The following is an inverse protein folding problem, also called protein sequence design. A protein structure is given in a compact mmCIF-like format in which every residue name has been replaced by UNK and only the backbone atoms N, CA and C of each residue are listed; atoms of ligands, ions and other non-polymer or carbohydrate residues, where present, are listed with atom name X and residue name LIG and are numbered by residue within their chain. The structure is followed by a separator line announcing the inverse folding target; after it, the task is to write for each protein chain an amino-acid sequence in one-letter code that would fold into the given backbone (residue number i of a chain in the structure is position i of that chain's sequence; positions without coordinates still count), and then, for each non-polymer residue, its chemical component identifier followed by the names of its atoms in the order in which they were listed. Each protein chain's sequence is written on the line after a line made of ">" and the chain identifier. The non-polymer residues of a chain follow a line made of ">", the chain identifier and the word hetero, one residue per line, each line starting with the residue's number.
data_IF_284279896129
#
_entry.id   IF_284279896129
#
_cell.length_a   1.000
_cell.length_b   1.000
_cell.length_c   1.000
_cell.angle_alpha   90.00
_cell.angle_beta   90.00
_cell.angle_gamma   90.00
#
_symmetry.space_group_name_H-M   'P 1'
#
loop_
_entity.id
_entity.type
_entity.pdbx_description
1 polymer ?
#
# COMPACT_ATOMS: atom_id res chain seq x y z
N UNK A 1 6.42 58.53 -41.11
CA UNK A 1 7.58 57.84 -40.61
C UNK A 1 7.64 57.62 -39.55
N UNK A 2 7.47 56.32 -38.55
CA UNK A 2 8.34 55.48 -37.71
C UNK A 2 7.11 54.45 -37.17
N UNK A 3 7.97 53.61 -38.07
CA UNK A 3 7.68 51.96 -37.47
C UNK A 3 8.26 51.28 -36.09
N UNK A 4 7.66 50.98 -35.51
CA UNK A 4 7.93 50.20 -34.03
C UNK A 4 7.45 48.65 -34.58
N UNK A 5 8.17 47.57 -34.53
CA UNK A 5 8.11 46.29 -34.47
C UNK A 5 8.17 45.48 -33.45
N UNK A 6 7.18 44.70 -33.32
CA UNK A 6 7.78 43.23 -32.12
C UNK A 6 7.27 43.40 -30.74
N UNK A 7 7.00 42.57 -30.19
CA UNK A 7 7.12 41.04 -30.11
C UNK A 7 5.70 40.45 -30.23
N UNK A 8 4.80 39.56 -29.91
CA UNK A 8 3.80 38.55 -29.63
C UNK A 8 4.81 37.66 -28.89
N UNK A 9 4.62 37.23 -27.54
CA UNK A 9 4.96 36.56 -26.80
C UNK A 9 4.10 35.27 -26.37
N UNK A 10 3.99 34.24 -27.37
CA UNK A 10 3.20 32.92 -27.62
C UNK A 10 3.86 32.17 -26.61
N UNK A 11 3.21 32.34 -25.46
CA UNK A 11 3.12 31.62 -24.24
C UNK A 11 2.57 30.09 -24.61
N UNK A 12 3.82 29.06 -24.54
CA UNK A 12 3.51 27.61 -25.26
C UNK A 12 2.91 27.42 -24.01
N UNK A 13 1.48 26.43 -23.71
CA UNK A 13 0.70 26.13 -22.90
C UNK A 13 1.74 24.76 -22.67
N UNK A 14 2.71 24.53 -22.14
CA UNK A 14 3.35 23.02 -21.89
C UNK A 14 2.57 22.49 -21.24
N UNK A 15 1.84 21.40 -21.98
CA UNK A 15 0.85 20.81 -21.23
C UNK A 15 1.28 19.55 -19.74
N UNK A 16 0.21 19.89 -18.76
CA UNK A 16 0.72 18.94 -17.56
C UNK A 16 1.01 17.73 -17.99
N UNK A 17 2.36 17.57 -18.26
CA UNK A 17 2.16 15.38 -18.34
C UNK A 17 2.16 14.83 -16.91
N UNK A 18 0.96 14.46 -17.02
CA UNK A 18 0.79 13.90 -15.51
C UNK A 18 1.79 13.03 -15.38
N UNK A 19 2.46 13.76 -14.33
CA UNK A 19 3.61 12.85 -13.34
C UNK A 19 3.46 11.77 -12.84
N UNK A 20 3.28 10.71 -13.93
CA UNK A 20 3.32 9.36 -13.31
C UNK A 20 4.33 8.99 -11.94
N UNK A 21 3.34 8.56 -11.05
CA UNK A 21 4.05 8.07 -9.78
C UNK A 21 5.58 7.54 -10.40
N UNK A 22 6.15 7.77 -9.26
CA UNK A 22 7.79 7.01 -9.85
C UNK A 22 7.80 5.53 -9.79
N UNK A 23 6.87 4.74 -9.47
CA UNK A 23 7.12 3.12 -9.42
C UNK A 23 6.36 2.87 -10.54
N UNK A 24 5.54 3.89 -11.32
CA UNK A 24 4.90 3.43 -13.05
C UNK A 24 5.63 3.84 -13.81
N UNK A 25 7.40 4.66 -13.86
CA UNK A 25 8.35 4.73 -14.75
C UNK A 25 8.52 3.38 -15.55
N UNK A 26 8.13 3.52 -16.89
CA UNK A 26 8.80 2.74 -17.82
C UNK A 26 7.77 1.48 -17.93
N UNK A 27 6.55 2.03 -17.72
CA UNK A 27 5.37 0.46 -18.07
C UNK A 27 5.70 0.05 -19.17
N UNK A 28 5.31 -0.97 -19.44
CA UNK A 28 5.21 -1.77 -20.80
C UNK A 28 4.22 -1.54 -21.50
N UNK A 29 4.36 -1.41 -23.03
CA UNK A 29 2.75 -0.57 -23.89
C UNK A 29 2.09 -1.96 -23.45
N UNK A 30 0.43 -2.20 -23.66
CA UNK A 30 -0.55 -2.68 -23.94
C UNK A 30 -1.28 -3.29 -22.53
N UNK A 31 -1.59 -4.55 -22.53
CA UNK A 31 -2.15 -4.99 -21.75
C UNK A 31 -1.93 -5.50 -20.33
N UNK A 32 -0.44 -5.42 -20.24
CA UNK A 32 0.29 -5.42 -19.06
C UNK A 32 0.81 -4.54 -18.62
N UNK A 33 0.97 -3.34 -19.04
CA UNK A 33 0.76 -2.42 -18.44
C UNK A 33 -0.05 -1.51 -17.33
N UNK A 34 -0.85 -2.00 -18.41
CA UNK A 34 -2.49 -1.82 -17.88
C UNK A 34 -3.37 -2.29 -16.82
N UNK A 35 -2.88 -3.87 -16.50
CA UNK A 35 -3.02 -4.39 -15.57
C UNK A 35 -2.17 -3.88 -14.06
N UNK A 36 -0.60 -3.31 -14.33
CA UNK A 36 0.37 -2.96 -13.44
C UNK A 36 -0.24 -1.81 -13.03
N UNK A 37 -1.11 -0.45 -13.66
CA UNK A 37 -1.28 0.48 -13.76
C UNK A 37 -2.89 0.46 -12.98
N UNK A 38 -3.61 -0.38 -13.31
CA UNK A 38 -4.93 -0.85 -12.48
C UNK A 38 -4.39 -1.50 -10.82
N UNK A 39 -3.63 -2.26 -10.98
CA UNK A 39 -3.13 -2.74 -9.37
C UNK A 39 -2.39 -1.41 -8.62
N UNK A 40 -1.51 -0.74 -9.12
CA UNK A 40 -1.10 0.30 -8.22
C UNK A 40 -2.17 1.02 -7.99
N UNK A 41 -3.46 1.32 -8.81
CA UNK A 41 -4.55 2.40 -8.45
C UNK A 41 -5.24 1.76 -7.37
N UNK A 42 -5.88 0.73 -7.39
CA UNK A 42 -6.64 -0.15 -6.64
C UNK A 42 -5.52 -0.18 -4.93
N UNK A 43 -4.45 -0.30 -5.47
CA UNK A 43 -3.45 -0.01 -4.13
C UNK A 43 -3.78 1.23 -3.51
N UNK A 44 -3.79 2.35 -4.05
CA UNK A 44 -3.80 3.58 -3.54
C UNK A 44 -5.28 4.69 -3.15
N UNK A 45 -6.10 3.59 -3.99
CA UNK A 45 -7.66 4.00 -4.24
C UNK A 45 -8.23 3.11 -3.72
N UNK A 46 -7.50 2.22 -2.20
CA UNK A 46 -8.95 0.92 -2.24
C UNK A 46 -10.26 1.38 -2.03
N UNK A 47 -10.42 2.34 -1.12
CA UNK A 47 -11.53 2.54 -0.90
C UNK A 47 -12.74 3.14 -1.98
N UNK A 48 -11.56 3.71 -2.54
CA UNK A 48 -12.96 4.31 -3.88
C UNK A 48 -13.27 3.90 -4.77
N UNK A 49 -11.64 2.99 -5.26
CA UNK A 49 -11.82 2.09 -6.71
C UNK A 49 -12.68 1.61 -6.55
N UNK A 50 -13.81 1.39 -7.59
CA UNK A 50 -15.25 0.30 -8.02
C UNK A 50 -14.70 -1.13 -7.84
N UNK A 51 -13.65 -1.46 -8.07
CA UNK A 51 -13.92 -2.83 -8.63
C UNK A 51 -13.07 -3.57 -6.75
N UNK A 52 -12.84 -2.67 -6.52
CA UNK A 52 -11.90 -3.33 -5.15
C UNK A 52 -12.62 -3.09 -3.48
N UNK A 53 -13.51 -1.90 -3.58
CA UNK A 53 -14.60 -1.04 -2.47
C UNK A 53 -15.24 -2.16 -1.74
N UNK A 54 -15.94 -2.73 -2.77
CA UNK A 54 -16.76 -4.42 -2.47
C UNK A 54 -16.40 -5.15 -1.48
N UNK A 55 -14.69 -5.36 -1.63
CA UNK A 55 -14.33 -5.97 -0.68
C UNK A 55 -13.63 -5.67 0.66
N UNK A 56 -13.40 -4.03 1.04
CA UNK A 56 -13.35 -3.39 2.08
C UNK A 56 -14.04 -3.19 3.09
N UNK A 57 -14.24 -3.90 4.30
CA UNK A 57 -15.00 -3.15 5.40
C UNK A 57 -14.41 -2.29 6.77
N UNK A 58 -13.69 -1.47 6.02
CA UNK A 58 -13.43 -0.47 7.16
C UNK A 58 -12.73 0.97 6.07
N UNK A 59 -12.00 1.68 6.13
CA UNK A 59 -11.72 3.08 6.16
C UNK A 59 -10.27 3.28 5.69
N UNK A 60 -9.85 1.98 6.06
CA UNK A 60 -7.78 1.58 5.52
C UNK A 60 -7.99 1.52 4.11
N UNK A 61 -6.60 1.95 3.16
CA UNK A 61 -6.28 1.92 2.01
C UNK A 61 -4.39 1.15 1.82
N UNK A 62 -4.47 0.41 1.26
CA UNK A 62 -3.29 -0.35 1.55
C UNK A 62 -1.96 0.55 1.82
N UNK A 63 -1.89 1.92 0.77
CA UNK A 63 -1.15 3.25 1.34
C UNK A 63 -0.90 3.17 2.54
N UNK A 64 -2.05 3.46 3.31
CA UNK A 64 -1.79 3.52 5.30
C UNK A 64 -0.61 2.85 5.79
N UNK A 65 -0.37 1.78 5.23
CA UNK A 65 0.42 0.98 5.69
C UNK A 65 1.85 0.66 4.73
N UNK A 66 1.62 0.65 3.95
CA UNK A 66 2.08 0.64 2.79
C UNK A 66 2.55 1.97 1.56
N UNK A 67 3.32 2.75 2.57
CA UNK A 67 3.51 3.96 1.76
C UNK A 67 4.03 4.33 0.50
N UNK A 68 3.81 5.33 -0.11
CA UNK A 68 4.08 5.57 -1.61
C UNK A 68 3.58 4.03 -2.74
N UNK A 69 2.24 3.57 -2.36
CA UNK A 69 2.00 1.99 -2.97
C UNK A 69 3.31 1.24 -2.56
N UNK A 70 3.90 1.32 -1.81
CA UNK A 70 4.93 0.01 -1.16
C UNK A 70 6.57 -0.05 -2.25
N UNK A 71 6.84 1.91 -2.99
CA UNK A 71 7.96 1.73 -3.27
C UNK A 71 8.44 2.83 -3.04
N UNK A 72 9.07 2.02 -1.62
CA UNK A 72 9.72 3.03 -1.12
C UNK A 72 10.99 2.00 -0.06
N UNK A 73 12.43 2.23 0.40
CA UNK A 73 12.70 1.86 1.69
C UNK A 73 12.19 1.34 3.04
N UNK A 74 11.08 1.89 3.28
CA UNK A 74 10.21 1.79 4.41
C UNK A 74 9.83 0.77 4.78
N UNK A 75 10.15 0.62 5.98
CA UNK A 75 9.19 -1.35 6.53
C UNK A 75 7.92 -1.23 6.02
N UNK A 76 7.24 -2.10 5.64
CA UNK A 76 6.32 -2.65 4.60
C UNK A 76 5.87 -1.96 3.46
N UNK A 77 7.65 -2.02 2.45
CA UNK A 77 7.11 -1.93 1.22
C UNK A 77 7.11 -3.24 0.52
N UNK A 78 6.53 -3.13 -0.71
CA UNK A 78 6.39 -4.20 -1.19
C UNK A 78 7.39 -4.82 -2.11
N UNK A 79 8.71 -3.99 -2.25
CA UNK A 79 10.17 -4.18 -2.60
C UNK A 79 10.28 -5.88 -1.98
N UNK A 80 10.60 -6.43 -3.13
CA UNK A 80 11.31 -7.78 -2.68
C UNK A 80 10.02 -9.15 -2.27
N UNK A 81 8.83 -8.38 -2.29
CA UNK A 81 8.14 -9.75 -1.85
C UNK A 81 7.75 -10.50 -3.20
N UNK A 82 7.42 -10.44 -4.39
CA UNK A 82 7.21 -11.35 -5.38
C UNK A 82 8.57 -12.07 -5.42
N UNK A 83 9.82 -11.66 -5.56
CA UNK A 83 10.81 -12.69 -5.28
C UNK A 83 11.26 -13.74 -4.08
N UNK A 84 9.84 -13.32 -3.10
CA UNK A 84 10.35 -14.44 -1.52
C UNK A 84 9.11 -15.15 -1.45
N UNK A 85 7.91 -14.97 -2.14
CA UNK A 85 7.02 -16.16 -2.50
C UNK A 85 7.11 -16.98 -3.70
N UNK A 86 6.72 -18.45 -3.84
CA UNK A 86 5.77 -18.70 -3.03
C UNK A 86 6.27 -19.18 -1.42
N UNK A 87 6.11 -18.95 -0.27
CA UNK A 87 6.74 -19.60 0.98
C UNK A 87 5.80 -19.83 2.06
N UNK A 88 6.48 -20.66 3.04
CA UNK A 88 5.62 -21.49 4.02
C UNK A 88 4.84 -20.27 5.04
N UNK A 89 3.52 -20.39 5.23
CA UNK A 89 2.84 -19.33 6.05
C UNK A 89 2.66 -20.36 7.63
N UNK A 90 3.26 -19.73 8.51
CA UNK A 90 2.90 -20.34 10.03
C UNK A 90 1.15 -19.86 10.47
N UNK A 91 0.59 -18.86 10.06
CA UNK A 91 -0.87 -18.11 10.10
C UNK A 91 -1.47 -19.04 9.73
N UNK A 92 -1.31 -19.69 8.37
CA UNK A 92 -1.92 -19.92 7.44
C UNK A 92 -2.27 -21.78 7.30
N UNK A 93 -1.00 -21.93 7.89
CA UNK A 93 -0.05 -23.32 8.21
C UNK A 93 -0.48 -24.00 6.71
N UNK A 94 0.26 -22.97 5.64
CA UNK A 94 0.01 -23.81 4.16
C UNK A 94 1.24 -22.38 3.17
N UNK A 95 1.45 -24.16 2.44
CA UNK A 95 2.19 -22.49 1.30
C UNK A 95 1.50 -21.41 0.85
N UNK A 96 1.71 -20.26 0.55
CA UNK A 96 0.64 -19.24 0.03
C UNK A 96 1.90 -19.07 -1.40
N UNK A 97 0.95 -18.36 -1.77
CA UNK A 97 1.49 -17.64 -3.13
C UNK A 97 1.19 -16.10 -3.08
N UNK A 98 1.80 -15.21 -3.66
CA UNK A 98 1.81 -13.63 -3.49
C UNK A 98 -0.15 -13.33 -3.74
N UNK A 99 -0.40 -13.73 -4.75
CA UNK A 99 -2.00 -13.69 -4.50
C UNK A 99 -2.46 -13.91 -3.21
N UNK A 100 -2.46 -15.09 -2.39
CA UNK A 100 -2.91 -15.45 -1.77
C UNK A 100 -2.85 -14.59 -0.23
N UNK A 101 -0.89 -13.99 -0.28
CA UNK A 101 -0.71 -12.82 0.83
C UNK A 101 -1.73 -11.82 0.79
N UNK A 102 -1.70 -11.35 -0.88
CA UNK A 102 -2.63 -10.11 -1.04
C UNK A 102 -4.18 -10.29 -0.79
N UNK A 103 -5.01 -11.11 -0.70
CA UNK A 103 -6.47 -11.25 -0.65
C UNK A 103 -6.53 -11.57 0.91
N UNK A 104 -5.18 -12.40 1.48
CA UNK A 104 -5.60 -12.46 3.22
C UNK A 104 -5.28 -11.28 3.84
N UNK A 105 -4.73 -10.14 2.96
CA UNK A 105 -4.78 -9.02 3.76
C UNK A 105 -5.86 -8.18 3.83
N UNK A 106 -6.80 -8.18 2.81
CA UNK A 106 -8.38 -8.26 2.88
C UNK A 106 -9.21 -8.38 4.01
N UNK A 107 -8.82 -9.73 4.51
CA UNK A 107 -9.43 -10.14 5.65
C UNK A 107 -8.95 -9.31 6.85
N UNK A 108 -8.27 -9.52 6.90
CA UNK A 108 -7.90 -8.62 8.49
C UNK A 108 -7.53 -7.19 8.60
N UNK A 109 -6.25 -6.77 7.48
CA UNK A 109 -5.99 -5.42 6.98
C UNK A 109 -7.51 -4.16 7.06
N UNK A 110 -7.99 -5.01 5.86
CA UNK A 110 -9.30 -4.12 5.10
C UNK A 110 -10.50 -4.74 5.86
N UNK A 111 -10.08 -5.43 7.00
CA UNK A 111 -11.42 -5.63 7.64
C UNK A 111 -12.86 -6.05 6.90
N UNK A 112 -12.25 -6.84 5.58
CA UNK A 112 -13.30 -7.30 4.55
C UNK A 112 -13.64 -8.53 4.28
N UNK A 113 -13.56 -9.04 3.12
CA UNK A 113 -13.67 -10.06 2.28
C UNK A 113 -12.55 -10.59 1.31
N UNK A 114 -12.20 -11.75 1.13
CA UNK A 114 -11.30 -12.39 0.86
C UNK A 114 -11.41 -12.47 -0.86
N UNK A 115 -10.58 -11.85 -1.42
CA UNK A 115 -11.50 -11.85 -2.92
C UNK A 115 -10.67 -13.32 -3.53
N UNK A 116 -11.24 -13.52 -4.48
CA UNK A 116 -10.72 -14.96 -4.99
C UNK A 116 -9.38 -14.77 -5.73
N UNK A 117 -8.09 -15.56 -5.34
CA UNK A 117 -6.71 -15.68 -6.04
C UNK A 117 -6.87 -14.89 -7.57
N UNK A 118 -8.05 -15.78 -8.41
CA UNK A 118 -8.10 -15.73 -9.51
C UNK A 118 -9.08 -14.31 -10.27
N UNK A 119 -9.23 -13.60 -9.88
CA UNK A 119 -9.83 -12.17 -9.72
C UNK A 119 -8.75 -10.98 -10.34
N UNK A 120 -9.71 -10.87 -11.20
CA UNK A 120 -8.89 -9.26 -11.71
C UNK A 120 -8.22 -8.38 -10.60
N UNK A 121 -9.23 -8.35 -9.57
CA UNK A 121 -8.76 -7.61 -8.61
C UNK A 121 -7.48 -8.12 -8.14
N UNK A 122 -7.10 -9.31 -7.81
CA UNK A 122 -5.68 -9.46 -6.87
C UNK A 122 -4.70 -9.86 -8.59
N UNK A 123 -5.10 -10.21 -9.80
CA UNK A 123 -4.01 -10.10 -10.67
C UNK A 123 -3.35 -9.10 -10.76
N UNK A 124 -4.28 -8.14 -10.80
CA UNK A 124 -3.69 -6.71 -10.84
C UNK A 124 -2.83 -6.20 -10.22
N UNK A 125 -3.02 -6.50 -8.55
CA UNK A 125 -2.30 -5.83 -8.07
C UNK A 125 -1.20 -7.01 -7.37
N UNK A 126 -0.72 -8.00 -7.54
CA UNK A 126 -0.41 -8.86 -8.10
C UNK A 126 0.68 -8.21 -9.02
N UNK A 127 0.44 -8.13 -10.20
CA UNK A 127 1.59 -8.25 -11.37
C UNK A 127 2.08 -6.35 -11.09
N UNK A 128 1.53 -4.96 -10.33
CA UNK A 128 2.28 -4.52 -9.59
C UNK A 128 3.06 -4.65 -8.81
N UNK A 129 2.76 -5.76 -7.85
CA UNK A 129 4.17 -6.06 -7.03
C UNK A 129 5.09 -6.88 -7.68
N UNK A 130 4.99 -7.62 -8.93
CA UNK A 130 5.73 -8.12 -9.45
C UNK A 130 6.44 -6.80 -10.24
N UNK A 131 6.08 -6.20 -11.29
CA UNK A 131 6.63 -5.23 -11.56
C UNK A 131 7.52 -4.32 -10.98
N UNK A 132 7.81 -4.24 -10.01
CA UNK A 132 8.59 -3.46 -8.76
C UNK A 132 10.02 -4.48 -8.40
N UNK A 133 9.46 -5.74 -8.88
CA UNK A 133 10.82 -6.55 -8.47
C UNK A 133 10.93 -6.94 -9.76
N UNK A 134 10.69 -6.80 -10.71
CA UNK A 134 11.00 -7.29 -12.30
C UNK A 134 12.88 -6.97 -12.10
N UNK A 135 13.27 -8.44 -12.96
CA UNK A 135 14.49 -8.80 -13.45
C UNK A 135 15.60 -9.00 -11.71
N UNK A 136 14.84 -9.40 -10.60
CA UNK A 136 15.04 -9.77 -9.15
C UNK A 136 15.10 -11.33 -9.68
N UNK A 137 16.03 -12.26 -9.38
CA UNK A 137 15.47 -13.86 -9.29
C UNK A 137 14.93 -14.38 -7.92
N UNK A 138 14.11 -15.03 -8.03
CA UNK A 138 13.34 -15.88 -6.81
C UNK A 138 14.56 -16.24 -6.00
N UNK A 139 14.35 -16.20 -4.67
CA UNK A 139 15.21 -16.04 -3.79
C UNK A 139 15.50 -17.51 -3.51
N UNK A 140 16.82 -18.00 -3.57
CA UNK A 140 17.45 -19.29 -3.79
C UNK A 140 18.31 -19.39 -2.60
N UNK A 141 17.96 -20.43 -1.36
CA UNK A 141 17.06 -20.95 -0.84
C UNK A 141 15.83 -19.76 -0.58
N UNK A 142 14.43 -20.46 -0.55
CA UNK A 142 13.65 -19.43 0.01
C UNK A 142 13.90 -18.52 1.35
N UNK A 143 13.55 -17.66 1.33
CA UNK A 143 13.81 -16.75 2.30
C UNK A 143 13.24 -17.48 3.74
N UNK A 144 14.29 -17.54 4.77
CA UNK A 144 14.10 -18.17 5.68
C UNK A 144 12.86 -17.66 6.91
N UNK A 145 11.85 -17.76 7.32
CA UNK A 145 10.79 -17.80 7.92
C UNK A 145 10.96 -16.45 8.90
N UNK A 146 12.03 -16.50 9.09
CA UNK A 146 12.05 -15.76 10.51
C UNK A 146 13.32 -14.74 10.36
N UNK A 147 13.20 -13.70 8.92
CA UNK A 147 13.73 -12.47 9.15
C UNK A 147 13.39 -11.69 9.55
N UNK A 148 13.91 -10.97 10.93
CA UNK A 148 13.48 -10.02 11.69
C UNK A 148 12.63 -9.15 11.28
N UNK A 149 11.47 -8.96 11.48
CA UNK A 149 10.68 -7.79 11.41
C UNK A 149 12.05 -6.50 10.86
N UNK A 150 11.65 -5.86 10.03
CA UNK A 150 11.75 -4.58 9.91
C UNK A 150 11.61 -3.36 10.59
N UNK A 151 10.13 -3.82 11.82
CA UNK A 151 9.61 -3.07 12.00
C UNK A 151 10.69 -3.36 13.87
N UNK A 152 10.92 -2.64 14.71
CA UNK A 152 11.38 -2.46 16.00
C UNK A 152 10.50 -3.65 16.43
N UNK A 153 11.57 -4.07 17.95
CA UNK A 153 10.89 -5.48 18.49
C UNK A 153 9.57 -3.94 19.55
N UNK A 154 8.38 -4.63 19.28
CA UNK A 154 7.09 -4.05 20.33
C UNK A 154 7.40 -5.45 20.99
N UNK A 155 6.31 -4.49 22.53
CA UNK A 155 6.57 -5.19 23.50
C UNK A 155 5.57 -6.38 23.75
N UNK A 156 5.77 -7.41 23.66
CA UNK A 156 4.78 -9.03 23.90
C UNK A 156 3.46 -8.23 24.86
N UNK A 157 3.31 -7.84 25.66
CA UNK A 157 2.94 -7.71 26.73
C UNK A 157 2.87 -6.45 26.96
N UNK A 158 1.62 -5.44 27.07
CA UNK A 158 1.47 -4.01 28.22
C UNK A 158 1.29 -4.54 29.06
N UNK A 159 1.59 -3.51 30.34
CA UNK A 159 1.35 -3.58 31.69
C UNK A 159 0.28 -2.37 31.83
N UNK A 160 -0.61 -2.20 32.75
CA UNK A 160 -1.66 -0.93 32.85
C UNK A 160 -0.54 0.67 32.76
N UNK A 161 0.64 0.46 33.36
CA UNK A 161 1.60 1.55 33.30
C UNK A 161 2.32 1.93 32.05
N UNK A 162 2.33 1.18 31.03
CA UNK A 162 2.66 1.29 29.69
C UNK A 162 1.67 1.26 29.19
N UNK A 163 0.37 1.29 29.17
CA UNK A 163 -0.94 1.52 28.54
C UNK A 163 -1.20 3.56 29.01
N UNK A 164 -0.83 3.91 30.36
CA UNK A 164 -0.91 5.26 30.91
C UNK A 164 0.21 5.44 29.98
N UNK A 165 1.57 5.21 29.95
CA UNK A 165 2.62 5.98 29.28
C UNK A 165 2.05 6.39 27.79
N UNK A 166 1.54 5.41 27.37
CA UNK A 166 1.19 5.24 25.48
C UNK A 166 -0.02 6.19 25.37
N UNK A 167 -0.96 6.24 26.47
CA UNK A 167 -1.30 7.22 26.39
C UNK A 167 -1.22 8.61 26.11
N UNK A 168 -0.24 9.33 27.12
CA UNK A 168 0.42 10.32 26.87
C UNK A 168 1.00 10.90 25.74
N UNK A 169 1.83 9.59 25.09
CA UNK A 169 2.56 9.86 24.13
C UNK A 169 1.73 9.84 22.80
N UNK A 170 0.56 9.37 22.74
CA UNK A 170 -0.45 9.31 21.94
C UNK A 170 -1.06 10.97 21.48
N UNK A 171 -1.36 10.95 23.04
CA UNK A 171 -1.78 12.60 22.69
C UNK A 171 -1.04 14.09 22.33
N UNK A 172 0.43 13.75 22.69
CA UNK A 172 1.09 14.62 22.50
C UNK A 172 1.62 14.41 21.29
N UNK A 173 1.79 13.52 20.63
CA UNK A 173 2.45 13.11 19.26
C UNK A 173 1.68 12.40 18.28
N UNK A 174 0.29 12.05 18.23
CA UNK A 174 -0.53 11.12 17.25
C UNK A 174 -1.65 11.55 16.81
N UNK A 175 -2.54 12.49 18.30
CA UNK A 175 -3.73 12.33 18.47
C UNK A 175 -3.78 13.67 17.19
N UNK A 176 -2.94 14.44 17.30
CA UNK A 176 -3.08 15.76 15.84
C UNK A 176 -3.78 15.41 14.79
N UNK A 177 -2.99 14.13 14.57
CA UNK A 177 -3.41 13.67 13.05
C UNK A 177 -4.16 12.86 13.16
N UNK A 178 -4.30 11.59 14.25
CA UNK A 178 -5.35 10.24 14.23
C UNK A 178 -6.46 10.78 14.88
N UNK A 179 -6.56 11.60 15.34
CA UNK A 179 -7.92 11.94 16.20
C UNK A 179 -7.85 11.77 17.66
N UNK A 180 -8.16 12.44 18.98
CA UNK A 180 -7.72 12.39 20.18
C UNK A 180 -8.66 10.77 20.17
N UNK A 181 -9.32 10.45 19.64
CA UNK A 181 -10.06 8.90 19.65
C UNK A 181 -9.55 8.20 18.50
N UNK A 182 -8.75 8.12 18.23
CA UNK A 182 -8.05 7.29 17.06
C UNK A 182 -8.62 7.10 15.70
N UNK A 183 -10.13 7.90 15.38
CA UNK A 183 -11.05 7.71 14.12
C UNK A 183 -10.38 8.04 13.21
N UNK A 184 -8.85 8.77 12.75
CA UNK A 184 -8.01 9.30 12.02
C UNK A 184 -9.35 10.77 10.80
N UNK A 185 -8.84 11.14 10.20
CA UNK A 185 -9.37 12.21 8.96
C UNK A 185 -9.77 11.22 7.75
N UNK A 186 -10.59 11.12 7.29
CA UNK A 186 -10.97 9.98 5.78
C UNK A 186 -10.35 10.83 4.99
N UNK A 187 -9.25 10.24 4.05
CA UNK A 187 -8.80 10.64 2.93
C UNK A 187 -7.12 11.16 3.37
N UNK A 188 -6.71 11.56 4.44
CA UNK A 188 -5.57 11.79 5.14
C UNK A 188 -4.65 11.03 5.80
N UNK A 189 -5.53 10.56 7.10
CA UNK A 189 -5.11 9.91 8.16
C UNK A 189 -6.02 8.69 8.56
N UNK A 190 -5.64 7.71 8.89
CA UNK A 190 -6.12 6.68 9.24
C UNK A 190 -6.46 6.55 10.39
N UNK A 191 -7.69 5.86 10.49
CA UNK A 191 -8.13 5.33 12.06
C UNK A 191 -7.11 4.03 12.57
N UNK A 192 -6.78 4.40 13.88
CA UNK A 192 -5.66 3.41 14.36
C UNK A 192 -6.39 2.69 15.59
N UNK A 193 -7.35 2.55 15.52
CA UNK A 193 -8.70 1.54 16.47
C UNK A 193 -9.94 1.96 16.15
N UNK A 194 -10.94 0.96 16.51
CA UNK A 194 -12.06 0.86 16.58
C UNK A 194 -12.68 0.80 15.19
N UNK A 195 -14.44 0.87 14.67
CA UNK A 195 -14.77 0.08 13.69
C UNK A 195 -14.33 0.08 12.43
N UNK A 196 -14.01 1.58 12.50
CA UNK A 196 -13.41 1.77 10.91
C UNK A 196 -11.79 1.28 10.83
N UNK A 197 -11.59 0.81 11.04
CA UNK A 197 -9.52 0.73 11.19
C UNK A 197 -9.33 -1.01 11.07
N UNK A 198 -7.94 -1.93 11.46
CA UNK A 198 -7.83 -3.28 10.94
C UNK A 198 -8.43 -3.76 11.85
N UNK A 199 -8.60 -5.02 11.81
CA UNK A 199 -9.26 -5.99 13.20
C UNK A 199 -7.71 -6.33 13.52
N UNK A 200 -7.92 -7.20 14.91
CA UNK A 200 -7.33 -8.26 15.91
C UNK A 200 -6.97 -9.27 15.12
N UNK A 201 -6.96 -10.03 13.55
CA UNK A 201 -6.30 -11.08 13.08
C UNK A 201 -7.17 -12.70 12.70
#
# INVERSE_FOLDING_TARGET
>A
MKTSFTAAVIIGLAGVGMAHAQSLQGLPAGPLGQSIQNGYDMMMHTTTNPEVKGYVGNELTCSNCHINGGDTSAPGNFRETASKLPAYSKRENAVITLEDRIANCFMRSMNGTRPSTDSNVIVDMAAYIDWLDRGKPIATPPAPPNKPSPYPAMLKTATHADVVAGEAVYKANCAACHGANGAGMPGMFPPVWGDKSYNAG
#
